data_IF_566152768707
#
_entry.id   IF_566152768707
#
_cell.length_a   1.000
_cell.length_b   1.000
_cell.length_c   1.000
_cell.angle_alpha   90.00
_cell.angle_beta   90.00
_cell.angle_gamma   90.00
#
_symmetry.space_group_name_H-M   'P 1'
#
loop_
_entity.id
_entity.type
_entity.pdbx_description
1 polymer ?
#
# COMPACT_ATOMS: atom_id res chain seq x y z
N UNK A 1 6.57 31.08 10.63
CA UNK A 1 6.59 29.83 11.31
C UNK A 1 8.24 28.94 11.38
N UNK A 2 8.43 28.15 11.96
CA UNK A 2 10.04 27.70 11.97
C UNK A 2 9.38 25.38 11.39
N UNK A 3 10.02 25.96 10.07
CA UNK A 3 9.66 25.02 9.35
C UNK A 3 10.64 23.35 10.17
N UNK A 4 9.53 22.94 10.18
CA UNK A 4 10.15 20.99 10.98
C UNK A 4 10.23 20.33 10.10
N UNK A 5 11.67 19.57 9.90
CA UNK A 5 11.87 18.89 9.45
C UNK A 5 12.10 17.21 9.50
N UNK A 6 11.50 15.90 8.83
CA UNK A 6 11.37 15.10 8.84
C UNK A 6 12.28 14.38 8.30
N UNK A 7 13.60 13.98 8.84
CA UNK A 7 14.58 13.71 7.99
C UNK A 7 14.55 12.00 7.66
N UNK A 8 13.95 11.05 8.39
CA UNK A 8 13.58 9.87 7.80
C UNK A 8 12.03 9.76 7.17
N UNK A 9 11.38 11.43 6.41
CA UNK A 9 10.35 10.93 5.67
C UNK A 9 10.93 11.56 4.35
N UNK A 10 10.57 10.33 3.18
CA UNK A 10 11.02 11.06 1.82
C UNK A 10 10.32 11.80 1.51
N UNK A 11 10.52 12.91 0.64
CA UNK A 11 9.92 14.21 -0.29
C UNK A 11 9.40 13.20 -1.35
N UNK A 12 9.28 12.18 -2.04
CA UNK A 12 8.52 11.20 -2.68
C UNK A 12 8.84 9.92 -2.43
N UNK A 13 7.36 8.97 -2.49
CA UNK A 13 7.18 7.79 -2.31
C UNK A 13 5.84 7.16 -2.99
N UNK A 14 6.98 6.09 -3.70
CA UNK A 14 5.92 4.81 -4.95
C UNK A 14 4.78 4.43 -3.76
N UNK A 15 3.83 4.91 -4.57
CA UNK A 15 2.46 3.90 -4.16
C UNK A 15 1.77 3.25 -5.35
N UNK A 16 1.67 1.84 -5.53
CA UNK A 16 1.11 1.54 -6.63
C UNK A 16 -0.37 0.88 -5.93
N UNK A 17 -1.54 1.06 -6.63
CA UNK A 17 -2.57 0.96 -6.65
C UNK A 17 -3.37 0.17 -7.61
N UNK A 18 -4.17 -0.96 -6.97
CA UNK A 18 -4.76 -2.20 -7.74
C UNK A 18 -6.43 -1.80 -7.34
N UNK A 19 -7.28 -2.40 -8.16
CA UNK A 19 -8.44 -2.86 -8.09
C UNK A 19 -8.43 -4.57 -7.36
N UNK A 20 -8.81 -4.67 -5.85
CA UNK A 20 -8.99 -6.01 -5.60
C UNK A 20 -9.95 -6.42 -5.93
N UNK A 21 -10.08 -8.27 -5.58
CA UNK A 21 -10.98 -8.96 -6.35
C UNK A 21 -12.35 -8.56 -5.48
N UNK A 22 -12.65 -8.04 -4.35
CA UNK A 22 -14.25 -8.14 -3.68
C UNK A 22 -14.50 -6.63 -4.17
N UNK A 23 -13.79 -5.87 -5.18
CA UNK A 23 -14.02 -4.51 -5.43
C UNK A 23 -13.27 -3.27 -4.86
N UNK A 24 -12.37 -3.67 -3.50
CA UNK A 24 -11.38 -2.68 -2.97
C UNK A 24 -10.34 -2.11 -3.20
N UNK A 25 -10.18 -1.41 -3.16
CA UNK A 25 -8.78 -0.30 -3.73
C UNK A 25 -7.54 -1.17 -2.59
N UNK A 26 -6.57 -1.71 -3.57
CA UNK A 26 -5.38 -2.13 -2.54
C UNK A 26 -4.32 -0.90 -2.81
N UNK A 27 -3.62 -0.34 -1.69
CA UNK A 27 -2.61 0.65 -1.90
C UNK A 27 -0.75 -0.32 -1.52
N UNK A 28 -0.53 -0.34 -2.18
CA UNK A 28 1.19 -0.92 -1.85
C UNK A 28 1.90 0.30 -1.75
N UNK A 29 2.84 0.42 -1.02
CA UNK A 29 4.57 1.12 -0.63
C UNK A 29 5.49 -0.02 -0.54
N UNK A 30 5.85 -0.03 -2.53
CA UNK A 30 6.89 -1.86 -2.11
C UNK A 30 8.50 -1.15 -1.47
N UNK A 31 8.90 -0.10 -1.42
CA UNK A 31 10.37 0.39 -1.29
C UNK A 31 9.83 0.01 0.50
N UNK A 32 8.91 -0.05 1.30
CA UNK A 32 8.59 0.41 2.71
C UNK A 32 7.91 -1.50 3.02
N UNK A 33 7.60 -2.31 2.08
CA UNK A 33 6.76 -3.42 2.54
C UNK A 33 5.34 -3.68 2.98
N UNK A 34 4.98 -2.57 3.05
CA UNK A 34 3.57 -2.40 3.19
C UNK A 34 2.44 -1.85 2.45
N UNK A 35 0.98 -2.06 3.08
CA UNK A 35 -0.14 -2.07 2.15
C UNK A 35 -1.49 -1.92 2.85
N UNK A 36 -2.24 -0.94 2.31
CA UNK A 36 -3.53 -0.94 3.34
C UNK A 36 -4.43 -1.00 2.17
N UNK A 37 -5.70 -0.97 2.50
CA UNK A 37 -6.80 -1.47 1.76
C UNK A 37 -8.22 -0.51 1.77
N UNK A 38 -8.97 -0.11 1.29
CA UNK A 38 -10.25 0.65 1.32
C UNK A 38 -11.14 0.48 -0.10
N UNK A 39 -12.34 1.02 0.02
CA UNK A 39 -13.72 0.44 -0.33
C UNK A 39 -13.59 1.89 -1.75
N UNK A 40 -12.86 2.75 -1.71
CA UNK A 40 -12.92 4.04 -2.30
C UNK A 40 -11.49 4.77 -2.37
N UNK A 41 -11.33 5.22 -3.41
CA UNK A 41 -10.46 6.70 -3.53
C UNK A 41 -9.91 7.46 -1.99
N UNK A 42 -11.23 8.12 -1.53
CA UNK A 42 -11.32 8.97 -0.50
C UNK A 42 -10.79 8.58 0.47
N UNK A 43 -10.94 7.22 0.94
CA UNK A 43 -10.99 6.18 1.96
C UNK A 43 -9.38 6.06 1.91
N UNK A 44 -8.93 5.45 0.88
CA UNK A 44 -7.52 4.80 0.69
C UNK A 44 -6.43 5.96 0.86
N UNK A 45 -6.75 6.98 0.10
CA UNK A 45 -5.83 8.48 0.84
C UNK A 45 -5.66 8.68 1.72
N UNK A 46 -6.99 8.54 2.90
CA UNK A 46 -6.59 8.89 4.32
C UNK A 46 -5.92 7.83 4.78
N UNK A 47 -6.11 6.18 4.73
CA UNK A 47 -5.61 5.17 4.74
C UNK A 47 -4.05 5.22 4.81
N UNK A 48 -3.44 5.67 2.83
CA UNK A 48 -2.66 5.53 2.79
C UNK A 48 -1.48 6.68 3.32
N UNK A 49 -1.98 7.93 3.99
CA UNK A 49 -1.12 8.72 4.97
C UNK A 49 -1.39 8.49 6.25
N UNK A 50 -2.26 7.76 6.67
CA UNK A 50 -2.21 7.24 8.26
C UNK A 50 -0.79 6.17 8.08
N UNK A 51 -1.10 5.48 7.01
CA UNK A 51 -0.29 4.22 7.23
C UNK A 51 1.54 5.11 7.20
N UNK A 52 1.37 6.44 6.56
CA UNK A 52 2.77 6.85 6.24
C UNK A 52 3.04 7.28 7.89
N UNK A 53 2.12 8.23 8.34
CA UNK A 53 2.27 8.87 9.84
C UNK A 53 2.60 7.73 10.72
N UNK A 54 2.26 6.23 10.79
CA UNK A 54 2.19 5.23 11.40
C UNK A 54 3.78 4.67 11.08
N UNK A 55 4.43 4.44 10.18
CA UNK A 55 5.40 3.74 9.84
C UNK A 55 6.88 4.87 9.87
N UNK A 56 6.59 6.25 9.54
CA UNK A 56 7.68 7.24 9.91
C UNK A 56 7.16 7.97 11.41
N UNK A 57 6.41 7.27 12.05
CA UNK A 57 6.27 8.17 13.45
C UNK A 57 5.97 9.97 13.61
N UNK A 58 5.42 10.19 12.47
CA UNK A 58 5.00 11.17 12.52
C UNK A 58 3.67 12.32 13.00
N UNK A 59 3.96 12.93 14.44
CA UNK A 59 3.88 13.45 15.21
C UNK A 59 2.58 14.22 14.77
N UNK A 60 1.03 13.78 15.75
CA UNK A 60 0.00 14.25 15.29
C UNK A 60 -0.43 15.87 15.21
N UNK A 61 0.30 16.56 15.80
CA UNK A 61 0.62 17.86 15.48
C UNK A 61 0.87 18.57 14.12
N UNK A 62 1.42 17.89 13.11
CA UNK A 62 2.14 18.09 11.86
C UNK A 62 1.36 17.41 10.80
N UNK A 63 0.98 16.45 11.25
CA UNK A 63 -0.07 15.40 10.49
C UNK A 63 -0.98 16.60 9.21
N UNK A 64 -1.46 17.19 9.93
CA UNK A 64 -2.24 18.47 8.85
C UNK A 64 -1.06 19.41 8.37
N UNK A 65 0.03 19.09 8.15
CA UNK A 65 0.95 19.57 7.36
C UNK A 65 1.95 19.15 6.24
N UNK A 66 1.67 17.88 6.62
CA UNK A 66 2.27 16.56 5.73
C UNK A 66 1.36 15.60 5.11
N UNK A 67 1.22 15.56 4.10
CA UNK A 67 0.44 15.20 2.62
C UNK A 67 0.70 14.25 1.51
N UNK A 68 0.43 12.90 1.31
CA UNK A 68 0.44 12.22 0.55
C UNK A 68 -0.22 12.64 -0.83
N UNK A 69 0.46 13.60 -1.83
CA UNK A 69 -0.48 14.00 -2.69
C UNK A 69 -0.05 13.32 -4.27
N UNK A 70 -0.63 12.65 -5.04
CA UNK A 70 -0.17 12.14 -6.33
C UNK A 70 -0.40 12.88 -7.07
N UNK A 71 0.49 12.80 -8.27
CA UNK A 71 0.51 13.65 -9.17
C UNK A 71 -1.05 13.80 -10.10
N UNK A 72 -1.04 14.58 -11.21
CA UNK A 72 -2.31 15.15 -11.34
C UNK A 72 -2.50 13.98 -12.70
N UNK A 73 -1.64 13.49 -13.10
CA UNK A 73 -1.77 12.38 -13.81
C UNK A 73 -1.98 10.80 -13.64
N UNK A 74 -1.24 10.49 -12.10
CA UNK A 74 -2.05 9.73 -11.46
C UNK A 74 -3.26 9.31 -10.62
N UNK A 75 -3.67 10.61 -10.29
CA UNK A 75 -5.04 10.95 -9.68
C UNK A 75 -5.82 10.17 -10.90
N UNK A 76 -5.39 11.02 -12.40
CA UNK A 76 -6.85 10.43 -13.25
C UNK A 76 -6.67 8.87 -13.58
N UNK A 77 -5.37 8.42 -13.15
CA UNK A 77 -5.31 6.90 -13.38
C UNK A 77 -6.44 6.10 -12.33
N UNK A 78 -6.15 6.71 -11.32
CA UNK A 78 -6.53 5.92 -10.33
C UNK A 78 -8.42 6.00 -10.18
N UNK A 79 -9.04 7.20 -10.77
CA UNK A 79 -10.01 7.35 -10.79
C UNK A 79 -10.71 6.48 -11.49
N UNK A 80 -10.01 6.18 -12.95
CA UNK A 80 -10.30 4.56 -14.07
C UNK A 80 -9.99 3.44 -12.95
N UNK A 81 -9.01 3.20 -12.31
CA UNK A 81 -9.08 2.06 -11.59
C UNK A 81 -10.98 1.84 -10.37
N UNK A 82 -10.66 3.09 -10.27
CA UNK A 82 -11.62 3.16 -8.99
C UNK A 82 -13.14 2.42 -9.76
N UNK A 83 -13.62 2.80 -10.73
CA UNK A 83 -14.19 3.00 -12.10
C UNK A 83 -14.26 1.69 -12.38
N UNK A 84 -13.48 0.99 -12.43
CA UNK A 84 -13.00 -0.47 -13.29
C UNK A 84 -13.67 -1.75 -12.40
N UNK A 85 -14.31 -2.46 -13.02
CA UNK A 85 -15.08 -3.95 -12.32
C UNK A 85 -14.07 -4.38 -11.80
N UNK A 86 -14.24 -4.92 -10.59
CA UNK A 86 -13.66 -6.40 -10.00
C UNK A 86 -12.75 -7.15 -11.23
N UNK A 87 -11.48 -7.32 -11.47
CA UNK A 87 -11.36 -8.76 -12.20
C UNK A 87 -11.49 -9.76 -11.65
N UNK A 88 -11.73 -11.01 -12.16
CA UNK A 88 -12.33 -12.22 -11.06
C UNK A 88 -10.73 -12.66 -10.94
N UNK A 89 -10.26 -13.15 -9.54
CA UNK A 89 -8.87 -13.64 -9.28
C UNK A 89 -8.95 -14.81 -10.72
N UNK A 90 -7.83 -15.11 -11.23
CA UNK A 90 -7.21 -16.41 -12.16
C UNK A 90 -6.84 -17.42 -10.90
N UNK A 91 -8.21 -17.93 -10.69
CA UNK A 91 -7.77 -19.02 -9.67
C UNK A 91 -6.52 -20.12 -10.59
N UNK A 92 -5.12 -19.97 -9.94
CA UNK A 92 -4.07 -20.63 -10.32
C UNK A 92 -4.25 -21.58 -9.30
N UNK A 93 -5.13 -22.84 -9.26
CA UNK A 93 -4.47 -23.90 -8.52
C UNK A 93 -3.42 -24.51 -8.34
N UNK A 94 -2.32 -23.81 -7.24
CA UNK A 94 -1.25 -24.63 -7.49
C UNK A 94 -1.37 -26.05 -6.87
N UNK A 95 -1.49 -26.71 -7.36
CA UNK A 95 -1.44 -28.57 -6.67
C UNK A 95 0.54 -28.03 -5.85
N UNK A 96 0.82 -27.65 -5.60
CA UNK A 96 2.07 -27.70 -4.28
C UNK A 96 1.61 -29.29 -3.67
N UNK A 97 2.43 -30.19 -4.29
CA UNK A 97 2.26 -31.50 -3.13
C UNK A 97 3.24 -31.16 -1.95
N UNK A 98 3.39 -30.90 -0.58
CA UNK A 98 4.28 -30.84 0.58
C UNK A 98 4.88 -31.92 0.26
N UNK A 99 5.92 -32.40 -0.08
CA UNK A 99 7.18 -33.45 0.40
C UNK A 99 7.73 -32.88 1.70
N UNK A 100 7.54 -34.28 2.64
CA UNK A 100 8.39 -33.61 4.10
C UNK A 100 9.55 -33.13 3.88
N UNK A 101 10.70 -33.50 2.32
CA UNK A 101 11.69 -32.93 2.53
C UNK A 101 11.87 -31.63 2.48
N UNK A 102 10.47 -30.65 2.01
CA UNK A 102 11.01 -29.00 1.61
C UNK A 102 10.56 -28.80 3.46
N UNK A 103 9.93 -29.26 4.23
CA UNK A 103 9.80 -28.98 5.47
C UNK A 103 11.22 -29.03 6.68
N UNK A 104 12.10 -30.14 6.16
CA UNK A 104 13.32 -29.86 6.77
C UNK A 104 14.23 -28.84 6.96
N UNK A 105 14.18 -28.10 5.20
CA UNK A 105 14.81 -27.12 4.77
C UNK A 105 14.53 -26.02 5.53
N UNK A 106 13.08 -25.28 5.41
CA UNK A 106 12.69 -24.35 6.02
C UNK A 106 13.26 -23.92 7.68
N UNK A 107 13.39 -25.43 8.15
CA UNK A 107 13.52 -25.34 9.87
C UNK A 107 14.81 -25.86 10.25
N UNK A 108 16.05 -26.22 9.04
CA UNK A 108 17.17 -26.41 9.32
C UNK A 108 18.80 -24.66 9.41
N UNK A 109 17.67 -24.03 8.99
CA UNK A 109 18.47 -22.70 9.06
C UNK A 109 18.09 -21.62 10.27
N UNK A 110 17.84 -22.27 11.31
CA UNK A 110 17.32 -21.64 12.50
C UNK A 110 18.92 -21.87 13.39
#
# INVERSE_FOLDING_TARGET
MKKVNFPKLPKKIAVLVKKGVSGCLLAELPELDIFTEADGLNHLFFQVNDLIYTYFNVPKKYQDQITFIPSSVAQMKLVKIDKQKPKPATRISVKTFYDQELCKIAFSSL
#
